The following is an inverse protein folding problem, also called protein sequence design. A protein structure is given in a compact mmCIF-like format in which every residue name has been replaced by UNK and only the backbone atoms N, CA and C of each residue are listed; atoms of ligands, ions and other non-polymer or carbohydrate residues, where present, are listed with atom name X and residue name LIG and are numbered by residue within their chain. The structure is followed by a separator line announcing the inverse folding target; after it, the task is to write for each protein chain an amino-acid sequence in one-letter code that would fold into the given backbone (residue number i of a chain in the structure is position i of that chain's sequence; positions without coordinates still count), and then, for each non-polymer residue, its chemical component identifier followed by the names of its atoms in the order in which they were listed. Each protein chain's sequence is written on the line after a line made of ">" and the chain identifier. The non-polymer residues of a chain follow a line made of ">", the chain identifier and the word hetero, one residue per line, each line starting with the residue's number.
data_IF_837191555850
#
_entry.id   IF_837191555850
#
_cell.length_a   1.000
_cell.length_b   1.000
_cell.length_c   1.000
_cell.angle_alpha   90.00
_cell.angle_beta   90.00
_cell.angle_gamma   90.00
#
_symmetry.space_group_name_H-M   'P 1'
#
loop_
_entity.id
_entity.type
_entity.pdbx_description
1 polymer ?
#
# COMPACT_ATOMS: atom_id res chain seq x y z
N UNK A 1 -13.30 4.12 -13.36
CA UNK A 1 -12.88 2.79 -14.27
C UNK A 1 -14.01 1.76 -13.39
N UNK A 2 -14.77 0.92 -14.75
CA UNK A 2 -15.57 0.08 -14.11
C UNK A 2 -14.99 -0.65 -13.43
N UNK A 3 -13.87 -1.21 -13.31
CA UNK A 3 -13.09 -2.73 -11.98
C UNK A 3 -12.83 -2.37 -10.77
N UNK A 4 -13.15 -0.74 -10.46
CA UNK A 4 -12.96 -0.76 -9.07
C UNK A 4 -14.53 -0.64 -8.33
N UNK A 5 -14.33 -1.21 -7.14
CA UNK A 5 -15.63 -0.63 -6.53
C UNK A 5 -15.33 0.37 -5.95
N UNK A 6 -16.54 1.01 -5.28
CA UNK A 6 -16.69 1.97 -4.49
C UNK A 6 -15.34 2.25 -3.77
N UNK A 7 -14.77 3.49 -3.38
CA UNK A 7 -13.82 3.29 -2.39
C UNK A 7 -14.01 3.12 -1.10
N UNK A 8 -13.63 2.61 -0.01
CA UNK A 8 -14.02 2.67 1.28
C UNK A 8 -12.93 3.83 2.06
N UNK A 9 -13.67 4.96 2.42
CA UNK A 9 -13.18 5.83 3.10
C UNK A 9 -12.99 5.52 4.49
N UNK A 10 -11.91 5.81 5.10
CA UNK A 10 -11.99 5.63 6.72
C UNK A 10 -12.95 7.27 7.04
N UNK A 11 -13.41 6.70 8.54
CA UNK A 11 -14.19 7.53 8.78
C UNK A 11 -13.18 8.84 9.66
N UNK A 12 -12.98 9.85 9.48
CA UNK A 12 -11.53 10.67 10.63
C UNK A 12 -11.75 11.19 11.78
N UNK A 13 -13.02 10.75 12.12
CA UNK A 13 -12.84 10.62 13.57
C UNK A 13 -13.40 9.23 14.22
N UNK A 14 -13.35 8.97 15.59
CA UNK A 14 -13.70 7.83 15.94
C UNK A 14 -14.26 8.07 17.30
N UNK A 15 -15.60 8.58 17.17
CA UNK A 15 -16.31 9.22 18.39
C UNK A 15 -15.62 11.06 18.62
N UNK A 16 -15.08 11.33 19.67
CA UNK A 16 -14.72 12.55 20.12
C UNK A 16 -13.55 12.52 19.63
N UNK A 17 -12.40 11.70 18.98
CA UNK A 17 -10.99 11.63 19.20
C UNK A 17 -10.75 12.30 17.01
N UNK A 18 -10.02 12.84 16.47
CA UNK A 18 -9.47 12.97 15.26
C UNK A 18 -8.51 11.89 15.63
N UNK A 19 -8.61 11.00 14.15
CA UNK A 19 -8.10 9.94 13.62
C UNK A 19 -6.23 10.75 13.50
N UNK A 20 -5.69 10.18 13.81
CA UNK A 20 -3.67 10.65 13.61
C UNK A 20 -3.86 10.74 12.11
N UNK A 21 -4.40 10.17 11.16
CA UNK A 21 -4.11 9.99 9.55
C UNK A 21 -5.47 10.02 8.87
N UNK A 22 -6.10 10.03 7.67
CA UNK A 22 -7.06 9.64 6.82
C UNK A 22 -6.36 8.78 5.97
N UNK A 23 -7.33 7.73 5.97
CA UNK A 23 -7.25 6.51 4.85
C UNK A 23 -8.29 6.08 4.26
N UNK A 24 -8.03 6.05 2.83
CA UNK A 24 -8.81 5.73 1.82
C UNK A 24 -7.78 4.32 1.01
N UNK A 25 -8.87 3.33 0.79
CA UNK A 25 -8.63 2.04 -0.23
C UNK A 25 -9.52 2.01 -1.14
N UNK A 26 -8.97 1.03 -2.37
CA UNK A 26 -9.60 0.75 -3.33
C UNK A 26 -9.21 -0.28 -3.63
N UNK A 27 -9.90 -1.49 -4.63
CA UNK A 27 -10.02 -2.75 -4.96
C UNK A 27 -10.64 -2.83 -5.80
N UNK A 28 -10.60 -3.81 -6.64
CA UNK A 28 -11.17 -4.06 -7.79
C UNK A 28 -12.64 -4.92 -7.21
N UNK A 29 -13.85 -4.78 -8.05
CA UNK A 29 -15.09 -5.53 -7.28
C UNK A 29 -14.63 -7.18 -7.42
N UNK A 30 -13.92 -7.68 -8.47
CA UNK A 30 -13.91 -8.82 -8.05
C UNK A 30 -13.07 -9.70 -7.05
N UNK A 31 -12.27 -8.96 -6.86
CA UNK A 31 -11.36 -9.12 -5.19
C UNK A 31 -11.75 -8.06 -4.17
N UNK A 32 -12.86 -8.36 -3.68
CA UNK A 32 -13.40 -7.60 -2.37
C UNK A 32 -12.91 -7.93 -1.35
N UNK A 33 -12.75 -9.12 -1.44
CA UNK A 33 -12.55 -9.76 -0.16
C UNK A 33 -10.81 -10.32 0.21
N UNK A 34 -10.29 -9.71 -1.11
CA UNK A 34 -9.14 -10.21 -0.97
C UNK A 34 -8.00 -9.32 -0.39
N UNK A 35 -6.77 -9.80 0.23
CA UNK A 35 -5.90 -8.48 1.47
C UNK A 35 -5.31 -7.76 0.65
N UNK A 36 -4.72 -7.97 -1.21
CA UNK A 36 -4.40 -6.41 -1.38
C UNK A 36 -5.13 -5.37 -1.54
N UNK A 37 -4.61 -4.36 -1.66
CA UNK A 37 -5.28 -2.93 -1.68
C UNK A 37 -4.66 -2.23 -2.35
N UNK A 38 -5.01 -1.12 -3.14
CA UNK A 38 -4.35 0.12 -2.75
C UNK A 38 -5.08 1.53 -2.19
N UNK A 39 -3.76 2.24 -1.50
CA UNK A 39 -4.29 3.04 -0.71
C UNK A 39 -3.71 4.27 -0.42
N UNK A 40 -4.73 5.11 -0.07
CA UNK A 40 -3.87 6.80 -0.25
C UNK A 40 -4.02 7.31 1.85
N UNK A 41 -3.01 7.40 2.05
CA UNK A 41 -2.83 7.51 3.69
C UNK A 41 -2.45 8.95 3.69
N UNK A 42 -3.37 10.07 4.55
CA UNK A 42 -2.19 11.37 4.46
C UNK A 42 -2.53 11.17 6.04
N UNK A 43 -1.48 11.48 6.59
CA UNK A 43 -0.77 11.71 8.31
C UNK A 43 -0.34 13.09 8.16
N UNK A 44 0.40 13.55 9.61
CA UNK A 44 1.17 14.51 9.98
C UNK A 44 2.11 14.55 8.96
N UNK A 45 3.23 13.78 8.81
CA UNK A 45 4.50 13.84 8.21
C UNK A 45 4.16 14.26 6.56
N UNK A 46 3.19 13.27 6.03
CA UNK A 46 3.04 13.34 4.39
C UNK A 46 1.73 12.42 3.94
N UNK A 47 2.31 12.39 3.10
CA UNK A 47 0.84 11.62 1.62
C UNK A 47 1.22 10.68 1.54
N UNK A 48 1.41 9.26 1.40
CA UNK A 48 1.25 8.45 0.58
C UNK A 48 0.12 7.77 -0.23
N UNK A 49 1.05 7.21 -0.98
CA UNK A 49 0.18 5.92 -2.22
C UNK A 49 0.72 4.92 -2.64
N UNK A 50 0.12 3.49 -1.97
CA UNK A 50 0.87 2.09 -2.34
C UNK A 50 -0.05 1.07 -2.43
N UNK A 51 0.70 0.38 -2.60
CA UNK A 51 0.02 -1.03 -2.50
C UNK A 51 0.49 -1.89 -1.24
N UNK A 52 -0.61 -2.14 -0.60
CA UNK A 52 -0.69 -3.06 0.67
C UNK A 52 -0.83 -4.08 0.97
N UNK A 53 -0.71 -5.22 1.77
CA UNK A 53 -1.17 -6.15 1.32
C UNK A 53 -1.59 -6.28 3.57
N UNK A 54 -2.78 -6.74 3.70
CA UNK A 54 -3.67 -6.30 5.02
C UNK A 54 -3.76 -7.48 5.48
N UNK A 55 -2.48 -7.91 6.43
CA UNK A 55 -2.74 -9.01 7.11
C UNK A 55 -4.24 -9.31 7.53
N UNK A 56 -5.06 -8.61 8.40
CA UNK A 56 -5.96 -8.52 9.01
C UNK A 56 -7.22 -9.09 8.39
N UNK A 57 -6.97 -9.53 6.59
CA UNK A 57 -7.68 -9.96 5.84
C UNK A 57 -7.19 -11.57 5.59
N UNK A 58 -5.90 -11.30 5.63
CA UNK A 58 -5.29 -12.66 5.04
C UNK A 58 -6.46 -13.68 5.31
N UNK A 59 -7.17 -14.23 6.25
CA UNK A 59 -7.87 -15.54 6.42
C UNK A 59 -9.11 -15.56 5.44
N UNK A 60 -9.15 -14.35 5.00
CA UNK A 60 -10.96 -14.12 4.08
C UNK A 60 -10.21 -14.29 2.60
N UNK A 61 -8.65 -13.79 2.33
CA UNK A 61 -7.96 -13.77 1.04
C UNK A 61 -7.67 -15.16 -0.05
N UNK A 62 -8.73 -15.31 -0.76
CA UNK A 62 -8.10 -16.40 -2.03
C UNK A 62 -6.97 -16.78 -2.39
N UNK A 63 -6.12 -15.81 -1.80
CA UNK A 63 -4.68 -15.99 -1.74
C UNK A 63 -4.15 -16.25 -1.22
N UNK A 64 -3.41 -17.15 -0.90
CA UNK A 64 -2.63 -17.48 0.55
C UNK A 64 -0.97 -16.86 0.67
N UNK A 65 -0.79 -17.10 2.10
CA UNK A 65 0.63 -16.16 1.92
C UNK A 65 2.14 -16.88 1.44
N UNK A 66 1.79 -17.89 1.05
CA UNK A 66 3.18 -18.70 0.33
C UNK A 66 2.86 -18.16 -1.27
N UNK A 67 1.88 -17.04 -1.77
CA UNK A 67 1.50 -16.97 -2.93
C UNK A 67 1.94 -15.53 -3.16
N UNK A 68 1.84 -14.37 -1.86
CA UNK A 68 2.36 -13.41 -1.90
C UNK A 68 3.88 -13.44 -1.70
N UNK A 69 4.63 -14.49 -0.81
CA UNK A 69 5.78 -14.31 -0.79
C UNK A 69 6.54 -14.94 -2.21
N UNK A 70 6.11 -15.47 -2.69
CA UNK A 70 6.62 -15.84 -4.40
C UNK A 70 6.36 -14.88 -5.25
N UNK A 71 5.41 -13.80 -5.20
CA UNK A 71 5.41 -12.20 -5.84
C UNK A 71 6.17 -11.52 -5.38
N UNK A 72 6.61 -11.26 -3.73
CA UNK A 72 7.22 -10.13 -3.15
C UNK A 72 8.85 -10.64 -3.42
N UNK A 73 9.17 -12.15 -3.66
CA UNK A 73 10.17 -12.63 -4.61
C UNK A 73 10.89 -12.45 -5.95
N UNK A 74 9.75 -12.04 -6.55
CA UNK A 74 9.57 -11.80 -8.28
C UNK A 74 9.30 -10.20 -8.12
N UNK A 75 9.44 -9.16 -7.19
CA UNK A 75 9.44 -8.06 -7.79
C UNK A 75 10.46 -7.54 -8.30
N UNK A 76 10.50 -6.68 -9.30
CA UNK A 76 11.04 -6.26 -10.95
C UNK A 76 11.73 -5.42 -9.78
N UNK A 77 13.17 -4.84 -9.36
CA UNK A 77 13.73 -3.97 -8.80
C UNK A 77 14.01 -3.07 -9.86
N UNK A 78 14.76 -3.34 -11.17
CA UNK A 78 14.70 -2.36 -11.97
C UNK A 78 13.49 -1.22 -12.15
N UNK A 79 12.29 -1.73 -12.40
CA UNK A 79 11.17 -0.94 -12.58
C UNK A 79 10.40 -0.52 -11.37
N UNK A 80 10.65 -0.99 -10.22
CA UNK A 80 10.11 -0.38 -8.67
C UNK A 80 11.20 -0.36 -7.87
N UNK A 81 12.41 0.14 -8.18
CA UNK A 81 13.85 0.07 -7.14
C UNK A 81 13.57 1.08 -6.20
N UNK A 82 12.85 2.32 -7.25
CA UNK A 82 12.62 3.47 -6.40
C UNK A 82 11.47 3.74 -5.71
N UNK A 83 10.55 2.67 -5.63
CA UNK A 83 9.56 2.73 -4.53
C UNK A 83 9.91 2.41 -3.32
N UNK A 84 9.55 2.69 -2.26
CA UNK A 84 9.33 3.01 -0.83
C UNK A 84 8.50 2.03 -0.29
N UNK A 85 9.73 1.29 0.31
CA UNK A 85 8.88 -0.60 1.20
C UNK A 85 8.84 -0.25 2.26
N UNK A 86 7.97 -0.83 3.61
CA UNK A 86 7.70 -0.79 4.81
C UNK A 86 6.92 -2.04 4.83
N UNK A 87 7.33 -2.80 5.89
CA UNK A 87 6.75 -3.89 6.34
C UNK A 87 6.90 -4.18 7.99
N UNK A 88 5.57 -5.18 8.60
CA UNK A 88 6.60 -5.67 10.13
C UNK A 88 5.53 -5.05 10.76
N UNK A 89 6.32 -4.36 12.20
CA UNK A 89 5.76 -3.34 12.77
C UNK A 89 6.72 -1.98 12.80
N UNK A 90 6.65 -1.57 11.69
CA UNK A 90 7.49 -0.37 11.19
C UNK A 90 5.92 0.75 11.36
N UNK A 91 6.77 1.84 12.35
CA UNK A 91 5.84 3.05 12.28
C UNK A 91 5.50 3.64 11.06
N UNK A 92 4.43 4.53 10.82
CA UNK A 92 3.56 5.30 9.96
C UNK A 92 4.69 6.41 9.56
N UNK A 93 5.22 7.01 10.70
CA UNK A 93 6.19 8.04 10.56
C UNK A 93 7.77 7.57 10.30
N UNK A 94 7.96 6.67 10.41
CA UNK A 94 9.40 6.39 9.99
C UNK A 94 9.87 6.15 8.49
N UNK A 95 11.50 6.36 8.59
CA UNK A 95 11.71 6.49 7.20
C UNK A 95 11.84 5.34 6.73
N UNK A 96 11.15 5.21 5.44
CA UNK A 96 11.44 4.15 4.53
C UNK A 96 12.50 3.92 3.37
N UNK A 97 13.07 2.73 3.17
CA UNK A 97 14.08 2.69 2.62
C UNK A 97 13.87 2.07 1.13
N UNK A 98 13.80 2.55 0.31
CA UNK A 98 13.31 2.30 -1.21
C UNK A 98 13.49 0.36 -1.41
N UNK A 99 12.94 -0.02 -2.67
CA UNK A 99 13.07 -1.70 -2.76
C UNK A 99 14.31 -1.81 -3.17
N UNK A 100 15.12 -1.30 -4.25
CA UNK A 100 17.00 -1.19 -4.44
C UNK A 100 17.56 -1.47 -3.22
N UNK A 101 17.44 -0.87 -2.16
CA UNK A 101 18.00 -0.79 -0.84
C UNK A 101 17.67 -1.96 0.06
N UNK A 102 16.57 -2.82 -0.22
CA UNK A 102 16.05 -3.48 0.90
C UNK A 102 16.98 -4.61 0.69
N UNK A 103 17.14 -5.40 2.30
CA UNK A 103 18.07 -6.67 2.41
C UNK A 103 16.86 -7.43 1.34
N UNK A 104 17.72 -8.94 0.97
CA UNK A 104 16.70 -9.82 -0.18
C UNK A 104 15.58 -10.92 0.73
N UNK A 105 16.25 -10.73 1.77
CA UNK A 105 15.35 -11.81 3.24
C UNK A 105 13.92 -10.57 3.57
N UNK A 106 14.39 -9.12 3.46
CA UNK A 106 13.05 -8.64 4.15
C UNK A 106 11.91 -8.49 3.64
N UNK A 107 11.41 -8.69 2.49
CA UNK A 107 10.61 -9.14 1.79
C UNK A 107 9.77 -10.07 2.10
N UNK A 108 9.63 -10.91 3.37
CA UNK A 108 9.20 -12.23 3.46
C UNK A 108 8.04 -12.66 4.15
N UNK A 109 7.47 -12.04 4.30
CA UNK A 109 6.13 -11.92 5.17
C UNK A 109 5.92 -13.47 5.97
N UNK A 110 5.99 -13.43 7.27
CA UNK A 110 5.51 -14.80 8.22
C UNK A 110 4.45 -15.42 8.67
N UNK A 111 3.59 -14.34 8.75
CA UNK A 111 2.07 -14.82 9.17
C UNK A 111 1.10 -13.49 8.49
N UNK A 112 0.10 -14.35 9.16
CA UNK A 112 -0.72 -13.15 8.87
C UNK A 112 -0.94 -11.98 9.56
N UNK A 113 0.03 -12.16 10.56
CA UNK A 113 0.35 -10.39 11.58
C UNK A 113 1.17 -9.93 10.73
N UNK A 114 1.53 -10.03 9.53
CA UNK A 114 3.11 -9.20 9.09
C UNK A 114 2.41 -8.59 7.82
N UNK A 115 2.62 -7.31 7.65
CA UNK A 115 2.08 -6.35 6.70
C UNK A 115 3.04 -5.91 5.63
N UNK A 116 2.94 -5.67 4.56
CA UNK A 116 3.92 -5.19 3.26
C UNK A 116 3.43 -3.98 2.29
N UNK A 117 3.99 -3.45 2.23
CA UNK A 117 3.56 -2.03 1.65
C UNK A 117 4.87 -1.92 0.73
N UNK A 118 4.16 -1.35 -0.25
CA UNK A 118 4.90 -0.30 -1.33
C UNK A 118 4.73 0.53 -2.23
N UNK A 119 4.92 1.55 -2.52
CA UNK A 119 4.29 3.12 -2.57
C UNK A 119 5.64 4.15 -3.14
N UNK A 120 4.94 5.17 -3.35
CA UNK A 120 5.78 6.46 -3.01
C UNK A 120 4.80 7.55 -2.31
N UNK A 121 5.92 8.23 -1.14
CA UNK A 121 4.95 9.69 -0.50
C UNK A 121 5.37 11.04 -1.07
N UNK A 122 4.77 12.01 -0.98
CA UNK A 122 5.51 13.75 -0.36
C UNK A 122 5.11 13.90 0.66
N UNK A 123 6.69 14.33 1.45
CA UNK A 123 6.53 15.01 2.72
C UNK A 123 5.65 16.43 2.39
N UNK A 124 5.17 16.32 3.89
CA UNK A 124 4.13 17.52 4.01
C UNK A 124 4.81 18.94 3.43
N UNK A 125 5.70 19.15 3.54
CA UNK A 125 6.15 20.57 3.23
C UNK A 125 6.69 20.91 1.79
N UNK A 126 6.43 19.50 0.96
CA UNK A 126 6.37 19.40 -0.37
C UNK A 126 5.26 19.29 -1.06
N UNK A 127 3.65 19.32 -0.07
CA UNK A 127 2.93 19.16 -0.51
C UNK A 127 2.22 20.32 -1.57
N UNK A 128 2.73 21.85 -1.16
CA UNK A 128 2.13 22.83 -1.60
C UNK A 128 2.49 22.79 -3.22
N UNK A 129 3.52 22.58 -3.23
CA UNK A 129 4.34 22.42 -4.81
C UNK A 129 3.67 21.30 -5.50
N UNK A 130 2.51 20.17 -5.50
CA UNK A 130 1.88 19.30 -5.91
C UNK A 130 0.79 19.57 -6.05
N UNK A 131 0.32 19.41 -7.67
CA UNK A 131 -1.42 18.90 -7.50
C UNK A 131 -1.62 17.77 -7.16
N UNK A 132 -1.74 17.38 -5.93
CA UNK A 132 -1.92 16.10 -5.22
C UNK A 132 -2.69 15.45 -5.67
N UNK A 133 -3.78 15.70 -6.57
CA UNK A 133 -5.07 14.40 -6.95
C UNK A 133 -4.39 14.35 -8.61
N UNK A 134 -3.91 14.67 -9.48
CA UNK A 134 -3.21 14.58 -9.95
C UNK A 134 -1.76 13.27 -9.92
N UNK A 135 -1.09 13.63 -8.86
CA UNK A 135 0.20 12.98 -8.49
C UNK A 135 -0.62 11.77 -7.95
N UNK A 136 -1.22 11.77 -6.97
CA UNK A 136 -2.38 10.48 -6.27
C UNK A 136 -2.79 9.39 -7.75
N UNK A 137 -3.43 10.01 -8.50
CA UNK A 137 -4.24 9.30 -9.43
C UNK A 137 -2.75 8.63 -10.16
N UNK A 138 -1.51 9.28 -10.45
CA UNK A 138 -0.66 8.82 -11.46
C UNK A 138 0.38 7.96 -10.22
N UNK A 139 -0.02 7.79 -9.08
CA UNK A 139 1.15 6.92 -8.54
C UNK A 139 0.36 6.15 -8.17
N UNK A 140 -1.17 5.86 -8.49
CA UNK A 140 -2.01 4.59 -8.43
C UNK A 140 -1.86 3.90 -9.74
N UNK A 141 -1.72 4.71 -10.86
CA UNK A 141 -1.37 4.44 -12.05
C UNK A 141 -0.34 3.39 -12.32
N UNK A 142 0.73 3.81 -11.55
CA UNK A 142 2.52 3.28 -11.52
C UNK A 142 2.12 2.04 -10.90
N UNK A 143 1.33 1.59 -9.48
CA UNK A 143 1.07 0.66 -8.82
C UNK A 143 -0.14 -0.46 -9.13
N UNK A 144 -1.00 -0.41 -10.31
CA UNK A 144 -1.77 -1.20 -10.69
C UNK A 144 -1.49 -2.45 -11.20
N UNK A 145 -0.29 -2.16 -12.10
CA UNK A 145 0.17 -3.73 -12.22
C UNK A 145 0.67 -4.49 -11.61
N UNK A 146 1.29 -4.02 -10.35
CA UNK A 146 2.15 -4.53 -9.42
C UNK A 146 0.50 -5.20 -8.54
N UNK A 147 -0.72 -4.48 -8.55
CA UNK A 147 -1.60 -5.08 -7.77
C UNK A 147 -2.35 -5.44 -8.47
N UNK A 148 -2.62 -6.23 -9.67
CA UNK A 148 -2.88 -7.49 -10.97
C UNK A 148 -1.95 -8.51 -10.63
N UNK A 149 -0.50 -8.03 -10.39
CA UNK A 149 0.23 -9.65 -9.95
C UNK A 149 -0.10 -9.97 -9.20
N UNK A 150 -1.00 -9.80 -8.11
CA UNK A 150 -0.79 -10.00 -6.85
C UNK A 150 -2.51 -11.68 -6.91
N UNK A 151 -2.98 -11.50 -7.78
CA UNK A 151 -4.05 -12.36 -8.32
C UNK A 151 -4.05 -13.50 -9.34
N UNK A 152 -2.31 -13.28 -9.98
CA UNK A 152 -2.13 -14.08 -10.68
C UNK A 152 -1.06 -15.52 -10.40
#
# INVERSE_FOLDING_TARGET
>A
NPQFAPPHIERWCNGWQVRAHFFAFFKYARHENDAAILSVLLNRRRLTVSLDWHCYKADRSTIALPQYNQWLAGLDADAFGEFDVWHGSEDEYADYAPLNRQPENALTLRDADDFFCIGRHVERDDLDGVDSVDWIVAQVRALVPLYERCFE
#
